data_IF_248623956038
#
_entry.id   IF_248623956038
#
_cell.length_a   1.000
_cell.length_b   1.000
_cell.length_c   1.000
_cell.angle_alpha   90.00
_cell.angle_beta   90.00
_cell.angle_gamma   90.00
#
_symmetry.space_group_name_H-M   'P 1'
#
loop_
_entity.id
_entity.type
_entity.pdbx_description
1 polymer ?
#
# COMPACT_ATOMS: atom_id res chain seq x y z
N UNK A 1 -15.97 -8.05 -29.75
CA UNK A 1 -15.09 -8.54 -28.99
C UNK A 1 -14.65 -8.31 -27.66
N UNK A 2 -15.76 -8.16 -26.47
CA UNK A 2 -15.58 -7.41 -25.20
C UNK A 2 -14.16 -8.08 -23.91
N UNK A 3 -13.68 -9.42 -24.74
CA UNK A 3 -12.66 -9.56 -24.13
C UNK A 3 -11.87 -8.73 -23.94
N UNK A 4 -10.81 -8.42 -24.93
CA UNK A 4 -10.06 -7.72 -25.33
C UNK A 4 -10.15 -5.82 -24.32
N UNK A 5 -11.50 -5.53 -24.20
CA UNK A 5 -11.59 -4.66 -23.84
C UNK A 5 -11.24 -4.28 -21.79
N UNK A 6 -12.15 -4.69 -21.39
CA UNK A 6 -11.54 -4.98 -19.90
C UNK A 6 -9.81 -5.31 -20.05
N UNK A 7 -9.60 -5.93 -20.25
CA UNK A 7 -7.85 -6.11 -20.06
C UNK A 7 -7.22 -5.25 -20.53
N UNK A 8 -7.38 -4.76 -21.53
CA UNK A 8 -6.68 -3.66 -22.47
C UNK A 8 -7.51 -2.12 -21.04
N UNK A 9 -8.77 -1.99 -20.37
CA UNK A 9 -8.82 -1.12 -19.56
C UNK A 9 -8.30 -1.19 -18.34
N UNK A 10 -8.29 -2.39 -17.88
CA UNK A 10 -7.37 -2.57 -16.56
C UNK A 10 -5.83 -2.42 -16.48
N UNK A 11 -5.22 -3.01 -17.89
CA UNK A 11 -3.53 -2.78 -18.03
C UNK A 11 -3.57 -1.24 -18.08
N UNK A 12 -4.38 -0.75 -18.78
CA UNK A 12 -4.14 1.20 -18.78
C UNK A 12 -4.43 1.70 -17.61
N UNK A 13 -5.00 0.85 -16.91
CA UNK A 13 -4.86 1.59 -15.53
C UNK A 13 -4.35 1.52 -14.39
N UNK A 14 -3.21 0.31 -14.58
CA UNK A 14 -2.46 -0.41 -14.00
C UNK A 14 -1.08 -0.37 -14.63
N UNK A 15 -0.75 -0.26 -16.04
CA UNK A 15 0.17 -0.40 -16.92
C UNK A 15 0.98 0.82 -17.13
N UNK A 16 -0.11 1.94 -16.61
CA UNK A 16 0.59 3.85 -17.18
C UNK A 16 1.29 4.22 -15.70
N UNK A 17 1.03 3.30 -14.91
CA UNK A 17 1.91 3.96 -13.80
C UNK A 17 3.43 2.93 -14.55
N UNK A 18 4.34 4.07 -14.87
CA UNK A 18 5.53 3.10 -15.03
C UNK A 18 6.26 2.19 -14.29
N UNK A 19 6.09 1.01 -14.67
CA UNK A 19 7.50 -0.15 -13.63
C UNK A 19 8.01 0.80 -14.19
N UNK A 20 9.06 1.47 -13.29
CA UNK A 20 10.26 2.02 -13.30
C UNK A 20 11.18 0.45 -12.80
N UNK A 21 11.97 0.08 -14.09
CA UNK A 21 13.00 -0.68 -14.10
C UNK A 21 14.16 -0.27 -12.78
N UNK A 22 13.86 -1.07 -11.81
CA UNK A 22 14.78 -0.67 -10.71
C UNK A 22 16.47 -0.55 -11.50
N UNK A 23 16.43 0.16 -11.22
CA UNK A 23 18.42 0.67 -11.56
C UNK A 23 19.02 0.40 -11.11
N UNK A 24 19.78 -0.71 -10.48
CA UNK A 24 20.54 -0.82 -9.97
C UNK A 24 21.63 -0.09 -10.14
N UNK A 25 22.01 1.24 -9.62
CA UNK A 25 22.74 1.70 -9.82
C UNK A 25 23.98 1.20 -8.90
N UNK A 26 24.95 0.17 -9.32
CA UNK A 26 26.42 -0.45 -8.81
C UNK A 26 26.68 1.13 -8.53
N UNK A 27 27.00 1.70 -7.59
CA UNK A 27 28.25 3.27 -7.62
C UNK A 27 30.09 1.97 -8.24
N UNK A 28 30.31 2.23 -8.61
CA UNK A 28 31.74 2.16 -8.61
C UNK A 28 32.35 3.36 -8.59
N UNK A 29 32.90 3.57 -7.21
CA UNK A 29 33.66 4.07 -6.69
C UNK A 29 34.87 4.61 -7.57
N UNK A 30 35.01 5.77 -8.12
CA UNK A 30 35.78 6.65 -8.82
C UNK A 30 37.18 7.14 -7.73
N UNK A 31 38.22 6.48 -8.07
CA UNK A 31 39.45 6.84 -6.98
C UNK A 31 40.01 8.29 -6.51
N UNK A 32 39.02 9.21 -6.67
CA UNK A 32 39.10 10.15 -5.92
C UNK A 32 38.44 10.23 -4.80
N UNK A 33 39.12 10.24 -3.74
CA UNK A 33 38.30 10.18 -2.59
C UNK A 33 37.28 10.48 -2.08
N UNK A 34 36.12 9.63 -2.47
CA UNK A 34 34.42 10.32 -2.29
C UNK A 34 34.08 10.54 -0.71
N UNK A 35 33.58 11.77 -0.39
CA UNK A 35 32.85 11.70 0.46
C UNK A 35 31.81 11.00 0.75
N UNK A 36 31.15 10.45 1.73
CA UNK A 36 30.01 9.55 2.35
C UNK A 36 29.21 10.54 1.65
N UNK A 37 27.96 9.93 0.55
CA UNK A 37 26.77 10.34 1.09
C UNK A 37 26.17 11.29 2.31
N UNK A 38 25.68 12.10 2.27
CA UNK A 38 25.30 12.74 3.61
C UNK A 38 24.29 12.38 4.62
N UNK A 39 23.25 11.55 3.84
CA UNK A 39 22.63 10.53 4.82
C UNK A 39 23.33 9.19 5.38
N UNK A 40 24.25 8.89 4.61
CA UNK A 40 25.03 8.06 5.46
C UNK A 40 26.10 7.98 6.53
N UNK A 41 26.36 9.07 6.58
CA UNK A 41 27.43 10.37 7.96
C UNK A 41 26.51 10.32 9.08
N UNK A 42 25.01 9.84 8.62
CA UNK A 42 24.27 10.02 10.05
C UNK A 42 24.36 8.97 10.88
N UNK A 43 24.72 7.59 10.01
CA UNK A 43 24.71 6.21 10.54
C UNK A 43 26.70 5.60 10.89
N UNK A 44 27.47 6.23 10.12
CA UNK A 44 28.37 5.80 9.86
C UNK A 44 29.26 6.41 9.77
N UNK A 45 30.79 5.83 10.46
CA UNK A 45 31.89 6.77 10.35
C UNK A 45 33.16 6.65 9.35
N UNK A 46 33.01 5.68 8.80
CA UNK A 46 33.67 4.78 7.87
C UNK A 46 33.22 4.34 6.38
N UNK A 47 34.30 4.35 5.41
CA UNK A 47 34.25 4.26 4.16
C UNK A 47 33.72 2.99 3.57
N UNK A 48 34.00 2.02 4.72
CA UNK A 48 34.58 0.72 4.09
C UNK A 48 33.28 -0.18 4.84
N UNK A 49 31.91 0.39 3.98
CA UNK A 49 30.41 -0.34 4.11
C UNK A 49 30.27 -0.63 2.31
N UNK A 50 29.35 -1.72 2.08
CA UNK A 50 28.72 -2.15 1.03
C UNK A 50 27.27 -1.57 1.08
N UNK A 51 26.98 -0.66 -0.55
CA UNK A 51 25.99 -0.09 -0.19
C UNK A 51 25.53 -0.29 -1.68
N UNK A 52 23.85 -0.51 -1.70
CA UNK A 52 23.08 -0.57 -2.90
C UNK A 52 22.38 0.27 -2.36
N UNK A 53 21.95 1.50 -3.90
CA UNK A 53 21.10 2.77 -3.64
C UNK A 53 20.15 2.24 -4.54
N UNK A 54 19.07 2.49 -3.89
CA UNK A 54 17.54 2.72 -4.78
C UNK A 54 16.74 3.74 -4.99
N UNK A 55 16.50 4.11 -6.00
CA UNK A 55 15.91 5.54 -6.50
C UNK A 55 14.82 5.56 -6.89
N UNK A 56 13.83 5.50 -5.97
CA UNK A 56 12.26 5.55 -6.81
C UNK A 56 11.46 7.05 -6.81
N UNK A 57 12.46 8.08 -6.72
CA UNK A 57 11.98 9.39 -6.96
C UNK A 57 10.84 9.14 -8.31
N UNK A 58 9.43 9.93 -8.44
CA UNK A 58 8.72 10.42 -9.15
C UNK A 58 9.02 12.25 -9.61
N UNK A 59 10.18 12.45 -10.07
CA UNK A 59 10.22 13.45 -10.73
C UNK A 59 10.45 14.58 -9.04
N UNK A 60 11.28 16.15 -9.53
CA UNK A 60 11.54 16.98 -8.40
C UNK A 60 10.52 16.94 -6.87
N UNK A 61 8.89 17.37 -7.24
CA UNK A 61 8.05 16.87 -6.23
C UNK A 61 7.89 15.33 -5.21
N UNK A 62 8.64 14.54 -5.75
CA UNK A 62 8.19 13.31 -4.70
C UNK A 62 10.00 12.41 -4.89
N UNK A 63 10.91 13.14 -3.79
CA UNK A 63 12.16 12.69 -3.85
C UNK A 63 12.65 11.36 -3.21
N UNK A 64 12.00 10.13 -3.76
CA UNK A 64 12.75 8.69 -2.92
C UNK A 64 13.94 8.55 -2.90
N UNK A 65 14.89 7.66 -2.23
CA UNK A 65 16.06 6.88 -2.16
C UNK A 65 16.04 6.27 -1.13
N UNK A 66 16.34 4.88 -1.23
CA UNK A 66 16.72 4.06 -0.04
C UNK A 66 17.89 3.45 -0.61
N UNK A 67 18.76 3.72 1.15
CA UNK A 67 20.31 3.79 0.97
C UNK A 67 20.41 1.63 1.76
N UNK A 68 20.98 0.95 1.07
CA UNK A 68 20.68 -0.60 1.44
C UNK A 68 22.28 -0.35 2.35
N UNK A 69 22.46 -0.47 3.46
CA UNK A 69 24.01 -0.85 3.41
C UNK A 69 24.15 -1.81 4.54
N UNK A 70 25.64 -3.13 4.32
CA UNK A 70 26.11 -3.61 5.00
C UNK A 70 27.58 -3.57 5.78
N UNK A 71 27.43 -3.21 6.68
CA UNK A 71 28.65 -3.23 7.48
C UNK A 71 29.43 -4.62 7.66
N UNK A 72 29.39 -5.68 7.32
CA UNK A 72 29.45 -6.82 7.27
C UNK A 72 29.07 -7.66 8.89
N UNK A 73 28.63 -6.75 10.33
CA UNK A 73 27.83 -6.99 11.16
C UNK A 73 26.64 -7.31 10.66
N UNK A 74 26.06 -6.07 10.37
CA UNK A 74 24.66 -5.67 10.46
C UNK A 74 23.92 -5.08 9.03
N UNK A 75 22.44 -5.27 8.39
CA UNK A 75 22.02 -4.51 7.24
C UNK A 75 21.11 -3.76 7.57
N UNK A 76 21.05 -2.19 6.90
CA UNK A 76 19.72 -1.52 7.51
C UNK A 76 19.80 -1.02 6.01
N UNK A 77 18.47 -0.37 6.42
CA UNK A 77 18.09 0.58 5.10
C UNK A 77 17.74 1.94 5.54
N UNK A 78 18.58 2.94 5.14
CA UNK A 78 18.14 4.51 4.98
C UNK A 78 17.44 4.81 4.19
N UNK A 79 16.41 5.28 4.41
CA UNK A 79 15.01 6.10 3.93
C UNK A 79 15.66 7.33 3.59
N UNK A 80 15.68 8.08 2.74
CA UNK A 80 16.04 9.52 2.31
C UNK A 80 14.86 10.10 1.66
N UNK A 81 14.23 11.11 1.47
CA UNK A 81 12.69 11.47 0.82
C UNK A 81 12.55 12.66 1.54
N UNK A 82 11.71 13.29 0.31
CA UNK A 82 10.73 14.57 0.33
C UNK A 82 9.71 14.35 -0.20
N UNK A 83 8.56 14.63 -0.04
CA UNK A 83 7.10 14.95 -0.89
C UNK A 83 5.95 15.26 -0.64
N UNK A 84 4.74 15.63 -0.97
CA UNK A 84 4.25 16.26 -0.23
C UNK A 84 3.33 15.78 1.15
N UNK A 85 2.90 14.79 1.10
CA UNK A 85 2.34 14.32 2.10
C UNK A 85 3.52 13.54 3.07
N UNK A 86 4.70 13.91 3.41
CA UNK A 86 5.85 13.47 4.46
C UNK A 86 5.85 14.47 5.47
N UNK A 87 5.40 14.94 6.27
CA UNK A 87 6.08 15.46 7.66
C UNK A 87 6.56 14.64 9.07
N UNK A 88 6.94 15.45 9.79
CA UNK A 88 7.51 14.96 11.07
C UNK A 88 6.24 13.80 11.45
N UNK A 89 5.18 14.78 12.14
CA UNK A 89 4.17 14.13 12.64
C UNK A 89 4.13 12.62 11.87
N UNK A 90 3.34 12.79 10.37
CA UNK A 90 3.28 11.15 9.70
C UNK A 90 4.49 10.37 10.09
N UNK A 91 5.40 10.58 10.05
CA UNK A 91 6.21 9.73 9.73
C UNK A 91 6.71 9.01 11.37
N UNK A 92 6.17 9.56 12.35
CA UNK A 92 6.48 9.26 13.75
C UNK A 92 5.15 7.99 14.44
N UNK A 93 4.29 8.97 13.44
CA UNK A 93 2.64 7.99 13.61
C UNK A 93 3.16 6.56 12.79
N UNK A 94 4.13 6.13 11.48
CA UNK A 94 4.26 5.15 10.82
C UNK A 94 5.00 4.46 12.18
N UNK A 95 6.27 4.69 12.70
CA UNK A 95 6.81 3.95 13.78
C UNK A 95 5.91 3.68 14.91
N UNK A 96 5.03 4.44 15.31
CA UNK A 96 3.79 4.17 16.56
C UNK A 96 3.17 2.86 16.00
N UNK A 97 2.84 3.04 14.75
CA UNK A 97 1.82 2.15 14.10
C UNK A 97 2.59 0.80 13.75
N UNK A 98 3.89 0.63 13.70
CA UNK A 98 5.06 -0.44 13.63
C UNK A 98 4.80 -1.50 14.66
N UNK A 99 4.56 -0.07 16.11
CA UNK A 99 5.02 -0.89 17.41
C UNK A 99 3.77 -2.05 17.45
N UNK A 100 2.78 -1.34 17.21
CA UNK A 100 0.74 -1.60 17.36
C UNK A 100 1.08 -3.11 16.62
N UNK A 101 1.71 -2.99 15.28
CA UNK A 101 1.79 -4.50 14.76
C UNK A 101 2.86 -5.16 15.49
N UNK A 102 3.62 -5.22 15.55
CA UNK A 102 4.21 -5.94 16.67
C UNK A 102 4.23 -6.45 18.13
N UNK A 103 3.06 -5.61 18.11
CA UNK A 103 2.76 -6.27 19.89
C UNK A 103 1.12 -7.33 19.67
N UNK A 104 0.72 -7.62 18.29
CA UNK A 104 -0.08 -8.94 17.92
C UNK A 104 0.82 -9.39 17.61
N UNK A 105 1.97 -9.37 17.44
CA UNK A 105 3.28 -10.65 17.02
C UNK A 105 3.94 -10.59 15.65
N UNK A 106 3.17 -9.66 14.85
CA UNK A 106 3.71 -9.14 13.69
C UNK A 106 4.71 -8.38 13.42
N UNK A 107 6.36 -9.74 12.67
CA UNK A 107 7.45 -8.59 12.50
C UNK A 107 6.84 -7.27 11.34
N UNK A 108 7.74 -6.22 12.15
CA UNK A 108 8.04 -5.27 10.98
C UNK A 108 9.38 -4.81 12.11
N UNK A 109 10.05 -4.46 10.52
CA UNK A 109 11.49 -3.66 10.85
C UNK A 109 11.52 -2.49 12.01
N UNK A 110 12.68 -2.93 12.89
CA UNK A 110 12.91 -1.99 14.15
C UNK A 110 13.81 -0.38 13.00
N UNK A 111 13.15 0.21 13.96
CA UNK A 111 13.88 1.95 13.43
C UNK A 111 14.94 1.99 14.52
N UNK A 112 15.76 2.24 13.74
CA UNK A 112 17.51 2.44 14.25
C UNK A 112 17.72 4.10 14.41
N UNK A 113 18.37 4.35 15.47
CA UNK A 113 18.34 5.25 16.04
C UNK A 113 19.99 6.37 15.30
N UNK A 114 19.77 7.17 14.74
CA UNK A 114 20.85 7.97 14.12
C UNK A 114 22.66 7.70 15.39
N UNK A 115 23.38 8.63 14.86
CA UNK A 115 24.88 8.52 15.84
C UNK A 115 24.26 10.08 17.19
N UNK A 116 23.34 10.51 16.91
CA UNK A 116 22.95 11.24 17.92
C UNK A 116 21.83 11.12 18.75
N UNK A 117 21.51 9.36 18.36
CA UNK A 117 19.98 9.10 19.37
C UNK A 117 18.51 9.30 18.67
N UNK A 118 18.43 10.22 17.30
CA UNK A 118 17.66 10.22 17.22
C UNK A 118 16.86 9.42 16.11
N UNK A 119 15.50 9.34 15.82
CA UNK A 119 14.81 8.44 15.09
C UNK A 119 14.26 8.55 13.45
N UNK A 120 14.73 9.71 13.84
CA UNK A 120 13.83 10.91 12.91
C UNK A 120 14.94 12.19 12.60
N UNK A 121 15.63 12.11 11.17
CA UNK A 121 16.52 13.43 11.49
C UNK A 121 15.71 14.09 10.23
N UNK A 122 15.80 15.33 10.20
CA UNK A 122 15.05 16.43 9.14
C UNK A 122 16.05 17.58 8.91
N UNK A 123 16.21 17.90 7.48
CA UNK A 123 16.86 19.09 7.48
C UNK A 123 16.07 19.89 6.38
N UNK A 124 16.32 21.00 6.24
CA UNK A 124 15.94 22.11 5.01
C UNK A 124 16.87 22.09 3.66
N UNK A 125 16.59 22.19 2.77
CA UNK A 125 17.60 22.93 1.81
C UNK A 125 16.50 23.51 0.82
N UNK A 126 17.02 25.20 0.64
CA UNK A 126 16.10 25.50 -0.48
C UNK A 126 14.59 25.67 -0.29
N UNK A 127 14.55 25.53 1.25
CA UNK A 127 13.00 25.87 2.20
C UNK A 127 12.34 24.53 1.43
N UNK A 128 13.11 23.34 1.03
CA UNK A 128 12.18 21.97 1.28
C UNK A 128 12.51 21.45 2.19
N UNK A 129 12.02 20.79 3.18
CA UNK A 129 11.91 19.45 4.18
C UNK A 129 12.27 17.86 3.20
N UNK A 130 13.02 17.71 4.08
CA UNK A 130 13.87 16.23 3.74
C UNK A 130 14.04 15.48 4.90
N UNK A 131 13.55 14.36 4.75
CA UNK A 131 13.51 13.30 6.26
C UNK A 131 14.14 12.14 5.91
N UNK A 132 15.13 11.55 6.61
CA UNK A 132 15.92 10.73 6.95
C UNK A 132 15.69 9.37 7.73
N UNK A 133 15.08 8.37 8.09
CA UNK A 133 15.46 7.31 9.24
C UNK A 133 16.22 6.49 8.57
N UNK A 134 16.50 5.58 9.49
CA UNK A 134 16.96 3.76 9.40
C UNK A 134 15.97 2.76 10.12
N UNK A 135 15.71 1.43 8.98
CA UNK A 135 15.20 0.32 9.78
C UNK A 135 16.15 -0.89 9.58
N UNK A 136 15.97 -1.74 10.11
CA UNK A 136 16.76 -2.71 9.59
C UNK A 136 16.20 -3.42 8.57
N UNK A 137 17.23 -3.97 7.60
CA UNK A 137 16.82 -4.45 6.68
C UNK A 137 15.98 -6.02 6.76
N UNK A 138 14.74 -6.13 6.44
CA UNK A 138 13.96 -6.82 6.50
C UNK A 138 14.36 -8.62 6.61
N UNK A 139 13.93 -8.96 7.35
CA UNK A 139 14.93 -10.87 7.97
C UNK A 139 13.80 -11.90 6.95
N UNK A 140 12.96 -11.13 6.45
CA UNK A 140 12.16 -12.01 6.05
C UNK A 140 12.08 -11.41 4.35
N UNK A 141 11.77 -12.74 3.35
CA UNK A 141 11.38 -12.65 2.04
C UNK A 141 10.16 -11.76 1.76
N UNK A 142 9.95 -10.78 0.58
CA UNK A 142 8.59 -10.93 0.41
C UNK A 142 7.94 -11.66 -0.35
N UNK A 143 6.68 -11.62 -0.16
CA UNK A 143 5.52 -12.39 -0.68
C UNK A 143 5.98 -12.34 -2.68
N UNK A 144 6.20 -11.30 -2.99
CA UNK A 144 6.87 -10.99 -4.54
C UNK A 144 7.87 -11.68 -4.76
N UNK A 145 8.70 -11.21 -4.01
CA UNK A 145 10.13 -12.29 -4.15
C UNK A 145 10.33 -13.70 -4.24
N UNK A 146 9.30 -14.43 -3.59
CA UNK A 146 8.62 -15.84 -3.55
C UNK A 146 7.96 -16.03 -4.67
N UNK A 147 7.52 -15.63 -5.66
CA UNK A 147 6.69 -16.12 -6.32
C UNK A 147 5.18 -16.52 -5.24
N UNK A 148 4.70 -16.17 -4.62
CA UNK A 148 3.94 -17.43 -4.01
C UNK A 148 2.30 -16.79 -4.16
N UNK A 149 1.62 -17.38 -4.73
CA UNK A 149 -0.01 -17.35 -5.01
C UNK A 149 -0.83 -16.56 -3.39
N UNK A 150 -1.39 -15.22 -4.03
CA UNK A 150 -2.12 -14.71 -2.81
C UNK A 150 -2.47 -15.55 -2.09
N UNK A 151 -3.66 -16.62 -2.50
CA UNK A 151 -4.55 -17.43 -1.70
C UNK A 151 -3.86 -18.44 -0.12
N UNK A 152 -2.45 -18.18 -0.43
CA UNK A 152 -1.70 -18.89 0.41
C UNK A 152 -1.32 -18.34 1.97
N UNK A 153 -1.24 -16.77 1.40
CA UNK A 153 -1.18 -15.79 2.65
C UNK A 153 -2.25 -15.28 2.71
N UNK A 154 -2.74 -14.69 2.21
CA UNK A 154 -3.88 -13.63 2.19
C UNK A 154 -5.02 -14.21 3.15
N UNK A 155 -5.61 -15.63 3.65
CA UNK A 155 -6.01 -15.13 4.62
C UNK A 155 -5.64 -14.93 5.76
N UNK A 156 -4.37 -15.49 6.50
CA UNK A 156 -3.84 -14.63 7.79
C UNK A 156 -3.29 -12.98 7.62
N UNK A 157 -3.19 -12.09 6.68
CA UNK A 157 -2.66 -11.04 6.69
C UNK A 157 -4.38 -10.61 6.84
N UNK A 158 -5.79 -11.09 6.38
CA UNK A 158 -6.85 -11.05 6.44
C UNK A 158 -7.42 -10.98 7.82
N UNK A 159 -7.09 -12.32 8.90
CA UNK A 159 -7.34 -12.85 10.18
C UNK A 159 -6.19 -11.02 11.06
N UNK A 160 -4.81 -11.03 10.48
CA UNK A 160 -4.21 -10.17 11.49
C UNK A 160 -4.72 -8.35 11.49
N UNK A 161 -5.51 -8.02 9.66
CA UNK A 161 -6.22 -7.13 9.73
C UNK A 161 -7.65 -7.04 10.97
N UNK A 162 -7.82 -8.71 10.66
CA UNK A 162 -9.22 -8.06 11.59
C UNK A 162 -8.59 -7.92 13.06
N UNK A 163 -7.39 -8.68 13.30
CA UNK A 163 -6.89 -7.96 15.05
C UNK A 163 -6.50 -6.84 15.08
N UNK A 164 -5.84 -6.18 14.14
CA UNK A 164 -5.74 -4.53 14.23
C UNK A 164 -6.79 -3.76 14.12
N UNK A 165 -7.83 -4.05 13.46
CA UNK A 165 -9.43 -3.68 13.62
C UNK A 165 -9.92 -3.66 15.10
N UNK A 166 -10.17 -4.78 15.35
CA UNK A 166 -10.21 -4.87 16.78
C UNK A 166 -10.15 -4.34 17.89
N UNK A 167 -8.51 -3.71 17.61
CA UNK A 167 -7.72 -2.92 18.51
C UNK A 167 -8.46 -1.16 18.62
N UNK A 168 -9.20 -0.96 17.65
CA UNK A 168 -9.51 0.39 17.49
C UNK A 168 -8.93 1.16 17.71
N UNK A 169 -7.43 1.48 17.18
CA UNK A 169 -6.26 1.93 17.07
C UNK A 169 -7.09 4.04 16.56
N UNK A 170 -6.52 5.11 17.40
CA UNK A 170 -7.50 6.08 17.55
C UNK A 170 -5.94 7.16 16.94
N UNK A 171 -4.77 6.94 16.85
CA UNK A 171 -3.97 8.03 17.69
C UNK A 171 -3.03 8.42 16.22
N UNK A 172 -3.37 8.30 15.12
CA UNK A 172 -3.27 8.63 13.85
C UNK A 172 -4.09 10.17 13.59
N UNK A 173 -3.99 10.95 13.08
CA UNK A 173 -5.03 11.97 12.54
C UNK A 173 -4.91 12.33 11.26
N UNK A 174 -4.39 11.51 10.17
CA UNK A 174 -4.39 11.50 9.05
C UNK A 174 -5.32 10.39 8.40
N UNK A 175 -6.17 10.25 7.64
CA UNK A 175 -6.45 9.36 6.64
C UNK A 175 -5.44 7.96 6.50
N UNK A 176 -5.27 7.30 5.77
CA UNK A 176 -4.98 5.90 4.32
C UNK A 176 -4.86 6.73 3.63
N UNK A 177 -3.71 6.18 2.30
CA UNK A 177 -3.71 6.73 1.22
C UNK A 177 -4.89 6.30 0.48
N UNK A 178 -5.59 5.36 0.60
CA UNK A 178 -6.60 4.92 0.08
C UNK A 178 -7.85 4.79 0.25
N UNK A 179 -9.08 5.72 0.38
CA UNK A 179 -10.06 6.02 1.24
C UNK A 179 -11.37 5.90 -0.39
N UNK A 180 -12.26 4.89 -0.38
CA UNK A 180 -13.66 4.30 -0.97
C UNK A 180 -14.72 5.58 -1.27
N UNK A 181 -14.79 5.97 0.17
CA UNK A 181 -15.61 6.61 0.17
C UNK A 181 -15.32 8.41 0.63
N UNK A 182 -14.68 8.97 1.27
CA UNK A 182 -13.80 9.91 1.04
C UNK A 182 -13.22 10.30 0.26
N UNK A 183 -13.62 11.68 -0.42
CA UNK A 183 -13.41 12.26 -1.72
C UNK A 183 -11.59 12.39 -2.40
N UNK A 184 -11.27 13.15 -0.63
CA UNK A 184 -9.94 13.17 -0.43
C UNK A 184 -8.78 11.97 0.02
N UNK A 185 -7.90 12.17 -0.98
CA UNK A 185 -6.48 11.15 0.20
C UNK A 185 -5.56 12.03 0.63
N UNK A 186 -4.64 11.71 1.71
CA UNK A 186 -3.72 12.76 2.07
C UNK A 186 -2.73 12.58 1.89
N UNK A 187 -2.25 11.83 0.75
CA UNK A 187 -1.16 11.21 -0.06
C UNK A 187 -1.50 12.34 -0.95
N UNK A 188 -2.37 13.02 -2.05
CA UNK A 188 -2.14 13.45 -2.84
C UNK A 188 -3.02 14.94 -3.35
N UNK A 189 -3.51 15.17 -1.91
CA UNK A 189 -4.39 16.19 -2.23
C UNK A 189 -5.71 15.65 -3.23
N UNK A 190 -5.92 15.43 -3.88
CA UNK A 190 -6.36 15.09 -5.90
C UNK A 190 -7.83 13.90 -4.63
N UNK A 191 -8.77 14.02 -5.23
CA UNK A 191 -9.86 13.13 -5.32
C UNK A 191 -9.30 12.24 -6.42
N UNK A 192 -8.92 10.84 -5.88
CA UNK A 192 -8.49 10.28 -6.68
C UNK A 192 -9.78 9.57 -7.40
N UNK A 193 -10.34 9.06 -6.30
CA UNK A 193 -11.96 8.36 -6.86
C UNK A 193 -12.80 9.28 -7.52
N UNK A 194 -12.99 10.58 -7.77
CA UNK A 194 -13.53 11.21 -8.90
C UNK A 194 -13.03 11.24 -10.43
N UNK A 195 -11.35 11.73 -10.06
CA UNK A 195 -10.89 11.48 -11.24
C UNK A 195 -10.07 10.32 -11.88
N UNK A 196 -10.46 9.18 -11.26
CA UNK A 196 -10.37 7.88 -11.73
C UNK A 196 -12.04 7.35 -12.61
N UNK A 197 -12.92 7.85 -11.97
CA UNK A 197 -14.04 7.90 -12.64
C UNK A 197 -14.53 8.99 -14.04
N UNK A 198 -13.35 10.03 -13.66
CA UNK A 198 -13.58 11.18 -14.87
C UNK A 198 -12.56 10.29 -16.40
N UNK A 199 -11.79 9.54 -15.88
CA UNK A 199 -10.67 9.33 -17.16
C UNK A 199 -11.44 8.13 -17.27
N UNK A 200 -12.33 7.25 -16.48
CA UNK A 200 -12.81 5.87 -16.63
C UNK A 200 -14.15 6.53 -18.05
N UNK A 201 -14.64 7.58 -17.68
CA UNK A 201 -15.84 8.31 -18.34
C UNK A 201 -15.11 8.77 -20.10
N UNK A 202 -14.03 9.77 -19.83
CA UNK A 202 -13.33 10.09 -20.81
C UNK A 202 -12.57 8.95 -22.06
N UNK A 203 -12.12 7.61 -21.13
CA UNK A 203 -11.48 6.29 -22.15
C UNK A 203 -12.56 5.81 -22.59
N UNK A 204 -13.64 5.51 -21.84
CA UNK A 204 -14.93 5.05 -22.83
C UNK A 204 -15.28 6.03 -24.25
N UNK A 205 -15.43 6.62 -23.40
CA UNK A 205 -16.23 8.06 -24.79
C UNK A 205 -15.50 7.93 -25.67
N UNK A 206 -14.19 7.97 -26.28
CA UNK A 206 -13.19 7.93 -26.87
C UNK A 206 -12.94 6.81 -27.29
N UNK A 207 -12.51 5.64 -26.88
CA UNK A 207 -12.17 4.56 -27.16
C UNK A 207 -13.14 3.44 -27.84
N UNK A 208 -14.69 3.51 -26.78
CA UNK A 208 -15.57 2.45 -26.89
C UNK A 208 -16.74 3.29 -26.88
N UNK A 209 -17.26 4.30 -27.83
CA UNK A 209 -18.24 4.90 -27.59
C UNK A 209 -20.14 4.07 -27.39
N UNK A 210 -19.86 2.68 -28.13
CA UNK A 210 -20.98 1.84 -28.03
C UNK A 210 -21.42 1.28 -26.61
N UNK A 211 -20.67 1.67 -25.58
CA UNK A 211 -20.20 1.20 -24.40
C UNK A 211 -20.89 2.24 -23.43
N UNK A 212 -20.86 3.14 -23.83
CA UNK A 212 -21.56 4.86 -22.95
C UNK A 212 -22.27 4.95 -22.30
N UNK A 213 -23.60 4.13 -22.71
CA UNK A 213 -24.85 4.37 -22.12
C UNK A 213 -24.96 3.48 -20.91
N UNK A 214 -23.98 1.98 -21.18
CA UNK A 214 -23.53 1.08 -19.85
C UNK A 214 -22.68 1.70 -18.56
N UNK A 215 -21.69 2.66 -18.98
CA UNK A 215 -20.62 3.26 -18.05
C UNK A 215 -21.09 4.40 -17.33
N UNK A 216 -22.55 5.30 -18.01
CA UNK A 216 -23.07 6.03 -17.39
C UNK A 216 -24.26 5.60 -16.01
N UNK A 217 -24.62 4.70 -17.03
CA UNK A 217 -25.42 3.54 -15.60
C UNK A 217 -24.61 3.26 -14.29
N UNK A 218 -23.10 2.90 -14.64
CA UNK A 218 -22.10 1.91 -13.22
C UNK A 218 -21.87 3.64 -12.47
N UNK A 219 -21.63 4.37 -13.24
CA UNK A 219 -21.22 5.68 -12.66
C UNK A 219 -22.11 6.63 -11.39
N UNK A 220 -23.53 6.13 -12.54
CA UNK A 220 -24.61 6.89 -11.61
C UNK A 220 -25.17 6.22 -10.26
N UNK A 221 -24.64 4.63 -10.72
CA UNK A 221 -24.94 3.76 -9.04
C UNK A 221 -23.76 4.24 -8.03
N UNK A 222 -22.23 4.39 -9.11
CA UNK A 222 -21.46 4.12 -8.01
C UNK A 222 -21.46 5.73 -7.16
N UNK A 223 -21.97 7.04 -7.46
CA UNK A 223 -21.96 7.90 -7.19
C UNK A 223 -23.06 8.20 -6.05
N UNK A 224 -24.40 7.48 -6.32
CA UNK A 224 -25.61 6.98 -5.54
C UNK A 224 -25.19 5.94 -4.12
N UNK A 225 -24.63 4.90 -4.28
CA UNK A 225 -24.48 4.37 -3.72
C UNK A 225 -23.06 4.71 -2.78
N UNK A 226 -21.81 5.52 -3.53
CA UNK A 226 -21.01 6.87 -2.00
C UNK A 226 -22.04 7.68 -1.41
N UNK A 227 -22.80 8.40 -2.00
CA UNK A 227 -23.51 9.65 -1.13
C UNK A 227 -24.59 8.83 -0.02
N UNK A 228 -25.14 7.19 -0.30
CA UNK A 228 -26.02 6.79 0.73
C UNK A 228 -25.15 6.15 1.73
N UNK A 229 -23.45 5.64 1.67
CA UNK A 229 -22.63 5.62 2.63
C UNK A 229 -21.88 6.58 3.13
N UNK A 230 -22.00 7.55 2.34
CA UNK A 230 -21.95 8.75 3.38
C UNK A 230 -22.95 9.12 4.52
N UNK A 231 -24.04 9.01 4.54
CA UNK A 231 -24.78 9.26 5.43
C UNK A 231 -24.37 8.44 6.56
N UNK A 232 -24.14 7.77 6.66
CA UNK A 232 -23.51 6.45 7.89
C UNK A 232 -21.86 6.76 8.41
N UNK A 233 -21.20 7.07 7.41
CA UNK A 233 -19.43 7.28 7.39
C UNK A 233 -19.20 7.88 8.80
N UNK A 234 -19.50 8.65 9.24
CA UNK A 234 -19.33 9.35 10.72
C UNK A 234 -19.40 8.64 12.00
N UNK A 235 -20.54 7.72 12.01
CA UNK A 235 -20.90 6.81 12.98
C UNK A 235 -19.92 5.22 13.01
N UNK A 236 -19.62 5.06 11.35
CA UNK A 236 -18.30 3.78 11.30
C UNK A 236 -17.44 3.95 12.59
N UNK A 237 -17.04 2.82 12.68
CA UNK A 237 -15.83 2.62 13.47
C UNK A 237 -14.27 2.79 12.75
N UNK A 238 -13.36 3.30 13.29
CA UNK A 238 -12.11 3.33 12.67
C UNK A 238 -11.17 2.78 13.40
N UNK A 239 -10.25 2.33 12.34
CA UNK A 239 -8.74 1.95 12.97
C UNK A 239 -7.75 2.44 12.30
N UNK A 240 -6.27 2.78 12.88
CA UNK A 240 -5.54 2.57 12.10
C UNK A 240 -4.76 1.08 11.28
N UNK A 241 -4.63 1.93 10.01
CA UNK A 241 -4.00 0.32 8.81
C UNK A 241 -2.16 0.53 8.37
N UNK A 242 -1.78 -0.40 8.27
CA UNK A 242 -0.39 -0.05 7.11
C UNK A 242 -1.23 0.49 5.69
N UNK A 243 -2.06 0.07 5.23
CA UNK A 243 -2.73 0.75 4.15
C UNK A 243 -2.00 0.38 2.72
N UNK A 244 -1.21 -0.76 2.79
CA UNK A 244 -0.45 -0.91 1.32
C UNK A 244 -0.35 -2.81 1.79
N UNK A 245 -1.13 -3.21 1.26
CA UNK A 245 -0.66 -4.65 1.03
C UNK A 245 -0.66 -5.13 0.12
N UNK A 246 0.29 -4.65 -0.67
CA UNK A 246 0.86 -5.84 -1.78
C UNK A 246 1.92 -6.47 -1.60
N UNK A 247 2.02 -7.11 -2.41
CA UNK A 247 3.00 -8.92 -2.50
C UNK A 247 4.36 -8.52 -1.82
N UNK A 248 4.79 -7.00 -2.32
CA UNK A 248 6.46 -6.59 -1.99
C UNK A 248 6.53 -6.41 -0.74
N UNK A 249 4.97 -5.68 0.08
CA UNK A 249 5.60 -5.63 1.49
C UNK A 249 4.81 -6.33 2.52
N UNK A 250 4.73 -7.57 1.91
CA UNK A 250 4.00 -8.68 3.02
C UNK A 250 5.53 -10.08 2.87
N UNK A 251 5.55 -9.81 4.22
CA UNK A 251 7.14 -10.66 4.80
C UNK A 251 6.09 -12.17 4.86
N UNK A 252 6.80 -13.30 4.46
CA UNK A 252 6.68 -14.71 4.30
C UNK A 252 8.51 -15.17 5.16
N UNK A 253 7.72 -16.29 6.10
CA UNK A 253 8.69 -17.19 6.80
C UNK A 253 8.86 -18.71 5.48
N UNK A 254 10.08 -18.79 5.65
CA UNK A 254 11.01 -20.48 5.06
C UNK A 254 9.26 -21.76 4.76
N UNK A 255 8.19 -21.42 5.43
CA UNK A 255 7.33 -22.33 5.08
C UNK A 255 6.00 -21.28 4.53
N UNK A 256 6.53 -20.05 3.45
CA UNK A 256 5.47 -19.38 3.56
C UNK A 256 4.95 -18.92 3.91
N UNK A 257 4.87 -18.68 5.24
CA UNK A 257 3.62 -18.25 6.20
C UNK A 257 3.54 -16.65 6.13
N UNK A 258 2.88 -16.43 6.68
CA UNK A 258 2.83 -14.84 6.56
C UNK A 258 3.27 -14.54 8.27
N UNK A 259 4.25 -13.65 8.31
CA UNK A 259 5.15 -13.46 9.39
C UNK A 259 5.02 -11.77 9.58
N UNK A 260 4.68 -11.01 8.62
CA UNK A 260 4.88 -9.67 9.09
C UNK A 260 4.38 -8.54 7.72
N UNK A 261 5.17 -7.20 7.82
CA UNK A 261 4.70 -5.96 7.17
C UNK A 261 5.93 -5.20 7.33
N UNK A 262 6.21 -4.23 5.89
CA UNK A 262 7.01 -3.14 6.05
C UNK A 262 6.38 -1.87 5.45
N UNK A 263 7.12 -1.00 5.09
CA UNK A 263 6.67 0.11 4.06
C UNK A 263 5.37 0.69 5.17
N UNK A 264 4.96 1.51 5.84
CA UNK A 264 4.13 1.73 6.25
C UNK A 264 3.78 3.22 5.97
N UNK A 265 4.66 3.62 4.91
CA UNK A 265 4.45 4.76 4.31
C UNK A 265 2.98 5.45 4.01
N UNK A 266 2.05 4.56 3.59
CA UNK A 266 0.85 4.80 3.37
C UNK A 266 -0.22 4.51 4.44
N UNK A 267 0.05 4.26 5.59
CA UNK A 267 -0.69 4.30 6.38
C UNK A 267 -1.86 5.97 7.13
N UNK A 268 -2.64 5.17 7.71
CA UNK A 268 -3.45 5.99 8.06
C UNK A 268 -4.73 5.28 8.92
N UNK A 269 -5.65 6.33 9.38
CA UNK A 269 -7.13 6.22 10.25
C UNK A 269 -8.22 5.57 8.87
N UNK A 270 -8.34 4.59 8.81
CA UNK A 270 -9.80 4.11 7.78
C UNK A 270 -10.56 3.57 8.86
N UNK A 271 -12.38 3.88 7.81
CA UNK A 271 -13.32 3.43 8.66
C UNK A 271 -13.18 1.65 8.33
N UNK A 272 -12.78 1.09 9.15
CA UNK A 272 -12.94 -0.23 9.25
C UNK A 272 -13.23 -1.32 7.79
N UNK A 273 -14.61 -1.38 8.02
CA UNK A 273 -15.08 -1.90 6.88
C UNK A 273 -14.79 -1.72 5.79
N UNK A 274 -14.86 -0.63 5.24
CA UNK A 274 -14.25 0.37 4.02
C UNK A 274 -12.88 -0.63 3.57
N UNK A 275 -12.01 -0.12 4.23
CA UNK A 275 -10.33 -1.20 4.60
C UNK A 275 -10.68 -2.17 4.30
N UNK A 276 -11.32 -3.28 5.29
CA UNK A 276 -11.64 -4.90 5.19
C UNK A 276 -11.88 -5.30 3.66
N UNK A 277 -13.13 -4.51 2.77
CA UNK A 277 -13.91 -4.79 2.07
C UNK A 277 -12.47 -4.76 0.55
N UNK A 278 -11.96 -3.65 0.66
CA UNK A 278 -10.69 -2.89 -0.15
C UNK A 278 -9.96 -4.00 -0.16
N UNK A 279 -9.17 -4.76 0.63
CA UNK A 279 -8.63 -5.26 1.05
C UNK A 279 -8.77 -7.15 1.13
N UNK A 280 -10.56 -7.80 0.93
CA UNK A 280 -10.69 -8.67 0.60
C UNK A 280 -11.15 -8.91 -0.76
N UNK A 281 -11.46 -7.40 -1.27
CA UNK A 281 -11.85 -7.86 -3.08
C UNK A 281 -10.54 -7.58 -3.65
N UNK A 282 -9.48 -7.38 -3.22
CA UNK A 282 -8.00 -7.04 -3.81
C UNK A 282 -7.74 -8.55 -3.87
N UNK A 283 -7.71 -9.07 -2.85
CA UNK A 283 -7.23 -10.66 -2.56
C UNK A 283 -8.31 -11.78 -3.12
N UNK A 284 -9.50 -11.29 -3.74
CA UNK A 284 -10.54 -11.74 -4.79
C UNK A 284 -10.07 -11.79 -6.03
N UNK A 285 -9.86 -10.34 -6.64
CA UNK A 285 -9.32 -10.11 -7.50
C UNK A 285 -8.41 -10.74 -8.03
N UNK A 286 -7.19 -10.93 -7.37
CA UNK A 286 -5.69 -11.73 -7.65
C UNK A 286 -5.85 -13.31 -7.69
N UNK A 287 -6.49 -14.22 -7.24
CA UNK A 287 -6.92 -15.10 -7.24
C UNK A 287 -7.73 -15.68 -7.60
N UNK A 288 -8.57 -15.19 -8.56
CA UNK A 288 -9.89 -15.46 -9.24
C UNK A 288 -9.91 -14.88 -10.34
N UNK A 289 -8.53 -13.71 -11.08
CA UNK A 289 -9.04 -13.51 -12.53
C UNK A 289 -7.27 -13.59 -13.50
N UNK A 290 -7.09 -14.40 -12.94
CA UNK A 290 -5.93 -15.20 -13.59
C UNK A 290 -5.56 -16.57 -14.10
N UNK A 291 -5.81 -16.61 -15.24
CA UNK A 291 -4.96 -18.15 -16.07
C UNK A 291 -4.13 -18.70 -15.56
N UNK A 292 -4.01 -19.84 -16.54
CA UNK A 292 -3.12 -20.95 -15.76
C UNK A 292 -1.39 -20.13 -16.35
N UNK A 293 -1.75 -19.24 -17.21
CA UNK A 293 -0.82 -19.00 -17.86
C UNK A 293 -0.50 -17.27 -17.20
N UNK A 294 -0.49 -16.90 -16.35
CA UNK A 294 -0.61 -16.02 -15.63
C UNK A 294 -1.64 -14.34 -15.98
N UNK A 295 -2.00 -14.15 -17.26
CA UNK A 295 -3.22 -14.25 -17.81
C UNK A 295 -4.45 -13.51 -16.79
N UNK A 296 -4.49 -12.33 -17.04
CA UNK A 296 -5.76 -11.60 -16.09
C UNK A 296 -7.01 -12.22 -17.11
N UNK A 297 -8.01 -12.80 -16.53
CA UNK A 297 -9.46 -13.28 -17.06
C UNK A 297 -10.59 -11.94 -16.91
N UNK A 298 -10.92 -11.08 -17.80
CA UNK A 298 -11.43 -10.40 -17.39
C UNK A 298 -13.19 -10.87 -18.45
N UNK A 299 -13.99 -11.79 -17.78
CA UNK A 299 -14.90 -12.61 -18.60
C UNK A 299 -16.12 -11.95 -17.88
N UNK A 300 -17.41 -11.54 -18.41
CA UNK A 300 -18.37 -11.03 -18.01
C UNK A 300 -19.28 -12.14 -18.04
N UNK A 301 -19.03 -13.30 -16.93
CA UNK A 301 -19.63 -14.92 -17.05
C UNK A 301 -20.15 -14.74 -15.80
N UNK A 302 -21.51 -15.15 -15.78
CA UNK A 302 -22.01 -15.21 -14.40
C UNK A 302 -21.63 -16.22 -13.73
N UNK A 303 -21.20 -17.24 -14.08
CA UNK A 303 -20.43 -18.14 -12.55
C UNK A 303 -18.62 -17.42 -12.35
N UNK A 304 -18.33 -17.14 -13.56
CA UNK A 304 -17.06 -16.31 -12.77
C UNK A 304 -17.73 -14.95 -11.40
N UNK A 305 -18.31 -14.13 -11.69
CA UNK A 305 -19.49 -13.63 -11.18
C UNK A 305 -19.88 -13.97 -9.75
N UNK A 306 -19.96 -15.26 -10.17
CA UNK A 306 -20.50 -16.41 -8.48
C UNK A 306 -19.20 -17.21 -7.81
N UNK A 307 -18.42 -16.99 -8.50
CA UNK A 307 -16.95 -17.03 -8.21
C UNK A 307 -16.14 -16.17 -7.41
N UNK A 308 -15.89 -15.02 -7.73
CA UNK A 308 -15.53 -13.95 -7.57
C UNK A 308 -16.40 -13.43 -6.21
N UNK A 309 -17.68 -13.59 -6.01
CA UNK A 309 -18.22 -13.30 -5.10
C UNK A 309 -17.91 -14.29 -3.49
N UNK A 310 -17.84 -15.61 -4.12
CA UNK A 310 -17.81 -16.23 -3.47
C UNK A 310 -16.86 -16.21 -2.43
N UNK A 311 -15.16 -16.22 -3.21
CA UNK A 311 -13.96 -15.91 -3.00
C UNK A 311 -13.93 -14.75 -1.82
N UNK A 312 -14.61 -13.46 -2.26
CA UNK A 312 -14.52 -12.10 -1.76
C UNK A 312 -15.43 -12.89 -0.48
N UNK A 313 -16.31 -13.32 -0.33
CA UNK A 313 -17.33 -13.87 1.03
C UNK A 313 -16.33 -14.42 2.04
N UNK A 314 -15.53 -15.12 1.31
CA UNK A 314 -14.44 -16.27 1.98
C UNK A 314 -13.57 -15.39 2.40
N UNK A 315 -12.88 -14.28 1.90
CA UNK A 315 -11.64 -13.45 2.54
C UNK A 315 -12.20 -12.86 3.74
N UNK A 316 -13.37 -12.15 3.59
CA UNK A 316 -14.67 -11.87 4.28
C UNK A 316 -14.41 -11.93 5.64
N UNK A 317 -14.69 -13.69 5.68
CA UNK A 317 -14.80 -14.47 6.60
C UNK A 317 -13.74 -14.85 7.10
N UNK A 318 -12.34 -14.94 6.64
CA UNK A 318 -10.98 -14.44 7.45
C UNK A 318 -10.85 -13.75 8.23
N UNK A 319 -11.27 -12.09 8.44
CA UNK A 319 -11.05 -11.10 8.40
C UNK A 319 -12.11 -11.27 9.95
N UNK A 320 -13.18 -11.41 9.49
CA UNK A 320 -14.34 -11.83 10.77
C UNK A 320 -14.15 -12.82 12.03
N UNK A 321 -13.24 -13.55 11.38
CA UNK A 321 -12.73 -14.68 12.80
C UNK A 321 -12.04 -13.56 13.73
N UNK A 322 -11.81 -12.63 13.72
CA UNK A 322 -10.73 -11.57 14.52
C UNK A 322 -11.09 -10.43 14.65
N UNK A 323 -12.63 -10.04 13.49
CA UNK A 323 -13.08 -8.88 14.00
C UNK A 323 -14.56 -9.01 13.44
N UNK A 324 -15.94 -8.73 14.41
CA UNK A 324 -17.22 -8.53 14.18
C UNK A 324 -17.55 -7.34 13.90
N UNK A 325 -17.96 -7.27 13.02
CA UNK A 325 -18.69 -6.00 12.21
C UNK A 325 -19.82 -5.34 13.32
N UNK A 326 -20.35 -4.57 13.69
CA UNK A 326 -21.24 -3.86 14.47
C UNK A 326 -22.75 -3.33 13.51
N UNK A 327 -23.74 -3.59 13.43
CA UNK A 327 -24.79 -3.04 13.31
C UNK A 327 -24.82 -1.59 12.28
N UNK A 328 -23.89 -1.03 12.58
CA UNK A 328 -23.72 0.22 11.62
C UNK A 328 -23.14 -0.06 10.34
N UNK A 329 -21.82 -1.37 10.62
CA UNK A 329 -21.12 -1.72 9.44
C UNK A 329 -21.74 -2.75 8.75
N UNK A 330 -22.93 -3.54 9.51
CA UNK A 330 -23.98 -4.51 8.50
C UNK A 330 -24.82 -3.98 7.62
N UNK A 331 -25.49 -2.51 8.04
CA UNK A 331 -26.25 -1.91 7.01
C UNK A 331 -25.79 -1.40 5.99
N UNK A 332 -24.11 -0.77 6.04
CA UNK A 332 -23.50 -0.06 4.89
C UNK A 332 -22.71 -1.48 4.20
N UNK A 333 -22.91 -2.68 4.34
CA UNK A 333 -21.67 -3.32 3.91
C UNK A 333 -22.59 -3.73 2.33
N UNK A 334 -24.01 -3.67 2.25
CA UNK A 334 -24.49 -4.10 0.91
C UNK A 334 -24.83 -2.77 -0.14
N UNK A 335 -24.12 -1.84 0.54
CA UNK A 335 -23.73 -0.75 -0.47
C UNK A 335 -22.67 -0.04 -0.61
N UNK A 336 -21.64 -0.88 0.15
CA UNK A 336 -20.20 -0.95 -0.33
C UNK A 336 -19.56 -1.73 -1.42
#
# INVERSE_FOLDING_TARGET
>A
DNKDFLTRLFVAMYDELPVQKEEVIKSEFDEEGDCMEFPLTLYYDTEMIDIEVKDSSRGDSDFRKAYIVNDGESKIVIKYFSNSFSNQNRILGWFQLMEEYRKIGLYCPNIIPNRYGELLYKHTIDGRDYYIYAEEFAAFNTASQLDVEKKQYMPDVLRALGTIASKRLDFLDFPSAYCLLEPFTNVDTTDEVTECALLFMEYIKNNLPQHLPRAKKILDLFYKNQKECRKFYHSLPTSCFQADLNSSNILLDNNLKFVGLFDFNLCGKEKIINYAMREALWATYQSCLVDKDNNYIFYFDKKLDDIRMNSFLENMSYLQETYSFNDEEKKVFPIL
#
